data_IF_754776647433
#
_entry.id   IF_754776647433
#
_cell.length_a   1.000
_cell.length_b   1.000
_cell.length_c   1.000
_cell.angle_alpha   90.00
_cell.angle_beta   90.00
_cell.angle_gamma   90.00
#
_symmetry.space_group_name_H-M   'P 1'
#
loop_
_entity.id
_entity.type
_entity.pdbx_description
1 polymer ?
#
# COMPACT_ATOMS: atom_id res chain seq x y z
N UNK A 1 -13.09 25.85 -3.25
CA UNK A 1 -12.53 24.65 -2.32
C UNK A 1 -11.29 24.86 -3.43
N UNK A 2 -10.10 25.48 -2.70
CA UNK A 2 -8.75 25.25 -3.13
C UNK A 2 -8.11 24.00 -3.23
N UNK A 3 -7.08 23.32 -3.01
CA UNK A 3 -6.14 22.31 -2.58
C UNK A 3 -5.18 22.37 -2.84
N UNK A 4 -4.33 22.52 -1.90
CA UNK A 4 -2.55 22.58 -1.95
C UNK A 4 -2.10 21.41 -2.05
N UNK A 5 -0.88 21.18 -2.82
CA UNK A 5 -0.16 20.11 -3.20
C UNK A 5 1.52 20.24 -2.09
N UNK A 6 1.85 19.41 -1.78
CA UNK A 6 3.37 19.45 -1.62
C UNK A 6 3.76 18.54 -2.16
N UNK A 7 5.33 18.20 -2.62
CA UNK A 7 6.01 16.69 -2.71
C UNK A 7 7.21 16.47 -2.41
N UNK A 8 7.78 15.90 -2.21
CA UNK A 8 8.84 15.19 -1.79
C UNK A 8 10.35 15.83 -2.89
N UNK A 9 11.28 15.00 -2.47
CA UNK A 9 12.64 16.07 -3.57
C UNK A 9 12.83 14.90 -4.87
N UNK A 10 11.43 13.73 -4.61
CA UNK A 10 11.78 12.94 -6.07
C UNK A 10 10.47 13.30 -6.57
N UNK A 11 9.30 14.07 -6.31
CA UNK A 11 8.27 14.79 -6.95
C UNK A 11 7.19 13.96 -5.93
N UNK A 12 7.51 12.88 -5.21
CA UNK A 12 6.29 12.13 -4.68
C UNK A 12 5.21 13.12 -3.51
N UNK A 13 4.23 12.66 -4.05
CA UNK A 13 2.63 13.47 -3.12
C UNK A 13 3.61 13.76 -1.56
N UNK A 14 3.85 14.82 -1.04
CA UNK A 14 3.67 14.44 0.96
C UNK A 14 2.78 15.18 1.79
N UNK A 15 1.91 15.94 0.80
CA UNK A 15 0.75 16.18 1.82
C UNK A 15 -0.46 16.91 0.46
N UNK A 16 -1.57 16.71 1.10
CA UNK A 16 -2.69 17.51 0.57
C UNK A 16 -3.34 18.43 1.57
N UNK A 17 -3.58 19.63 1.58
CA UNK A 17 -4.42 20.24 2.40
C UNK A 17 -5.75 20.93 1.51
N UNK A 18 -7.17 20.42 1.76
CA UNK A 18 -8.15 21.01 1.24
C UNK A 18 -8.43 21.43 2.19
N UNK A 19 -9.31 22.72 1.98
CA UNK A 19 -9.26 23.71 2.63
C UNK A 19 -8.88 24.10 4.20
N UNK A 20 -9.57 24.84 5.07
CA UNK A 20 -8.62 24.93 5.97
C UNK A 20 -8.43 23.60 7.18
N UNK A 21 -9.20 22.16 7.32
CA UNK A 21 -9.08 21.92 8.37
C UNK A 21 -8.77 20.47 7.72
N UNK A 22 -8.64 20.17 6.44
CA UNK A 22 -8.55 18.65 6.01
C UNK A 22 -7.25 18.60 5.24
N UNK A 23 -6.17 17.62 6.19
CA UNK A 23 -4.47 17.56 5.84
C UNK A 23 -4.04 16.22 5.16
N UNK A 24 -3.82 15.81 4.54
CA UNK A 24 -3.46 14.54 4.43
C UNK A 24 -1.84 14.06 4.51
N UNK A 25 -1.27 13.27 5.09
CA UNK A 25 0.20 13.56 4.71
C UNK A 25 0.40 12.13 4.85
N UNK A 26 1.39 12.08 3.67
CA UNK A 26 1.77 10.56 3.37
C UNK A 26 3.61 10.70 3.33
N UNK A 27 4.21 9.63 3.62
CA UNK A 27 5.56 9.29 3.65
C UNK A 27 6.03 7.78 2.72
N UNK A 28 6.78 8.25 1.82
CA UNK A 28 7.70 6.91 1.23
C UNK A 28 9.11 6.70 1.70
N UNK A 29 9.74 5.63 1.52
CA UNK A 29 10.82 4.91 1.53
C UNK A 29 11.37 5.21 0.07
N UNK A 30 13.19 5.15 0.60
CA UNK A 30 13.62 5.40 -0.83
C UNK A 30 13.37 5.22 -2.36
N UNK A 31 12.52 3.79 -2.41
CA UNK A 31 12.27 3.41 -3.41
C UNK A 31 10.92 3.75 -4.12
N UNK A 32 10.07 4.51 -3.30
CA UNK A 32 8.62 4.72 -3.55
C UNK A 32 7.73 3.83 -3.01
N UNK A 33 7.88 2.87 -2.10
CA UNK A 33 6.76 2.36 -0.97
C UNK A 33 6.19 3.25 -0.59
N UNK A 34 5.01 3.35 -0.39
CA UNK A 34 4.53 4.28 0.63
C UNK A 34 4.23 3.69 2.02
N UNK A 35 5.07 4.55 2.64
CA UNK A 35 5.25 4.04 4.60
C UNK A 35 4.05 4.33 5.24
N UNK A 36 3.24 5.28 4.79
CA UNK A 36 1.71 5.97 5.57
C UNK A 36 1.27 7.15 5.02
N UNK A 37 -0.43 6.97 5.27
CA UNK A 37 -1.23 7.73 4.52
C UNK A 37 -2.33 8.35 5.79
N UNK A 38 -3.40 9.15 4.97
CA UNK A 38 -4.37 9.58 6.16
C UNK A 38 -5.45 8.14 7.11
N UNK A 39 -5.66 7.31 6.07
CA UNK A 39 -6.46 6.03 6.48
C UNK A 39 -5.59 4.66 7.13
N UNK A 40 -4.01 5.19 7.00
CA UNK A 40 -3.34 4.21 7.15
C UNK A 40 -1.78 3.96 7.85
N UNK A 41 -1.60 4.06 9.00
CA UNK A 41 -0.34 4.74 9.91
C UNK A 41 0.68 3.52 8.93
N UNK A 42 0.32 2.52 8.78
CA UNK A 42 2.15 1.53 8.74
C UNK A 42 1.29 0.55 6.99
N UNK A 43 2.72 1.09 6.37
CA UNK A 43 2.79 -0.16 5.36
C UNK A 43 4.00 -0.70 5.40
N UNK A 44 4.40 -2.28 5.61
CA UNK A 44 5.43 -2.91 5.36
C UNK A 44 5.12 -3.85 4.20
N UNK A 45 6.78 -3.59 3.68
CA UNK A 45 7.33 -3.97 2.03
C UNK A 45 8.20 -5.27 2.34
N UNK A 46 8.12 -6.18 1.22
CA UNK A 46 9.60 -7.28 1.64
C UNK A 46 10.56 -6.80 0.67
N UNK A 47 11.84 -7.56 0.29
CA UNK A 47 12.63 -6.84 -0.43
C UNK A 47 12.18 -7.40 -1.75
N UNK A 48 11.24 -7.50 -2.33
CA UNK A 48 10.82 -7.29 -3.69
C UNK A 48 9.63 -6.50 -4.18
N UNK A 49 9.47 -5.23 -2.89
CA UNK A 49 8.38 -4.26 -3.01
C UNK A 49 7.15 -4.59 -2.72
N UNK A 50 7.22 -5.76 -2.59
CA UNK A 50 5.35 -6.55 -2.55
C UNK A 50 5.14 -5.92 -0.70
N UNK A 51 3.88 -5.71 -0.76
CA UNK A 51 3.17 -5.22 0.47
C UNK A 51 2.29 -6.18 1.71
N UNK A 52 3.60 -6.63 2.57
CA UNK A 52 3.24 -7.45 3.32
C UNK A 52 2.02 -7.43 4.13
N UNK A 53 2.33 -6.14 4.72
CA UNK A 53 1.30 -5.85 5.78
C UNK A 53 0.90 -4.24 5.63
N UNK A 54 -0.72 -3.61 6.28
CA UNK A 54 -0.82 -2.56 6.59
C UNK A 54 -1.57 -2.99 7.72
N UNK A 55 -1.94 -1.80 8.61
CA UNK A 55 -2.36 -1.50 9.84
C UNK A 55 -3.44 -2.71 10.28
N UNK A 56 -4.10 -2.86 9.06
CA UNK A 56 -5.74 -4.09 9.20
C UNK A 56 -5.55 -5.29 8.29
N UNK A 57 -4.28 -5.26 7.54
CA UNK A 57 -4.37 -6.53 6.79
C UNK A 57 -2.81 -6.82 6.52
N UNK A 58 -2.45 -8.28 6.59
CA UNK A 58 -1.31 -9.03 6.46
C UNK A 58 -1.42 -10.08 4.58
N UNK A 59 -0.31 -9.93 3.97
CA UNK A 59 -0.09 -10.72 3.15
C UNK A 59 1.04 -11.67 2.76
N UNK A 60 0.82 -12.83 2.01
CA UNK A 60 1.89 -13.26 1.56
C UNK A 60 2.17 -13.31 0.16
N UNK A 61 3.51 -13.91 -0.26
CA UNK A 61 3.33 -14.22 -2.14
C UNK A 61 4.45 -15.23 -2.18
N UNK A 62 4.15 -16.07 -3.39
CA UNK A 62 5.04 -17.17 -3.78
C UNK A 62 6.14 -16.60 -4.12
N UNK A 63 7.31 -17.23 -4.80
CA UNK A 63 8.50 -16.52 -5.68
C UNK A 63 8.36 -16.14 -6.84
N UNK A 64 7.08 -16.09 -7.23
CA UNK A 64 6.68 -15.65 -8.54
C UNK A 64 6.19 -14.10 -8.75
N UNK A 65 5.70 -13.77 -7.49
CA UNK A 65 5.18 -12.27 -6.73
C UNK A 65 3.45 -12.27 -6.51
N UNK A 66 2.79 -14.14 -6.50
CA UNK A 66 1.95 -13.76 -6.71
C UNK A 66 1.18 -13.82 -5.26
N UNK A 67 0.52 -13.59 -4.55
CA UNK A 67 -0.19 -13.73 -3.58
C UNK A 67 -0.78 -14.86 -3.30
N UNK A 68 -0.27 -15.62 -2.16
CA UNK A 68 -0.79 -16.50 -1.47
C UNK A 68 -1.73 -16.42 -0.45
N UNK A 69 -1.68 -15.44 0.23
CA UNK A 69 -2.44 -15.05 1.49
C UNK A 69 -3.14 -13.54 1.93
N UNK A 70 -4.39 -13.44 2.14
CA UNK A 70 -4.78 -11.88 2.31
C UNK A 70 -5.31 -12.41 3.50
N UNK A 71 -4.71 -12.19 5.20
CA UNK A 71 -5.58 -11.84 6.09
C UNK A 71 -5.85 -10.45 6.66
N UNK A 72 -7.43 -10.79 7.08
CA UNK A 72 -8.43 -9.27 7.32
C UNK A 72 -8.88 -9.16 8.79
N UNK A 73 -9.42 -8.33 9.08
CA UNK A 73 -10.42 -8.49 10.10
C UNK A 73 -11.47 -9.93 9.96
N UNK A 74 -12.01 -10.12 9.02
CA UNK A 74 -12.97 -11.25 8.48
C UNK A 74 -12.65 -12.45 8.07
N UNK A 75 -10.99 -12.48 8.37
CA UNK A 75 -10.54 -13.86 8.20
C UNK A 75 -9.38 -14.14 6.92
N UNK A 76 -8.68 -15.27 6.84
CA UNK A 76 -8.06 -15.11 6.05
C UNK A 76 -8.82 -15.96 4.81
N UNK A 77 -8.26 -15.03 3.77
CA UNK A 77 -8.05 -15.85 1.93
C UNK A 77 -6.86 -16.38 1.87
N UNK A 78 -7.01 -17.51 1.22
CA UNK A 78 -5.93 -18.25 0.44
C UNK A 78 -6.50 -18.29 -1.30
N UNK A 79 -5.41 -18.20 -2.02
CA UNK A 79 -5.70 -17.90 -3.42
C UNK A 79 -4.33 -19.15 -3.86
N UNK A 80 -5.02 -19.81 -4.83
CA UNK A 80 -4.29 -20.78 -5.42
C UNK A 80 -3.97 -20.51 -7.28
N UNK A 81 -3.05 -20.05 -7.66
CA UNK A 81 -2.35 -20.09 -9.06
C UNK A 81 -2.10 -21.30 -9.87
N UNK A 82 -2.80 -21.53 -10.75
CA UNK A 82 -2.50 -22.56 -11.85
C UNK A 82 -1.19 -21.78 -12.39
N UNK A 83 -0.47 -22.54 -13.26
CA UNK A 83 0.68 -22.10 -14.49
C UNK A 83 -0.10 -21.53 -15.78
N UNK A 84 -1.09 -21.58 -15.98
CA UNK A 84 -2.21 -20.96 -17.28
C UNK A 84 -2.99 -19.81 -16.80
N UNK A 85 -3.17 -19.26 -15.65
CA UNK A 85 -4.42 -18.06 -15.45
C UNK A 85 -3.94 -16.99 -14.48
N UNK A 86 -3.13 -15.89 -15.20
CA UNK A 86 -2.70 -14.84 -14.81
C UNK A 86 -3.76 -13.98 -14.60
N UNK A 87 -5.25 -14.23 -14.44
CA UNK A 87 -6.65 -13.65 -14.76
C UNK A 87 -7.35 -14.29 -13.50
N UNK A 88 -7.60 -12.77 -12.65
CA UNK A 88 -8.38 -13.11 -11.49
C UNK A 88 -9.89 -13.54 -12.08
N UNK A 89 -9.89 -14.43 -11.06
CA UNK A 89 -11.52 -14.85 -10.65
C UNK A 89 -11.85 -14.02 -9.30
#
# INVERSE_FOLDING_TARGET
>A
MTSNYTYDQVYELAQVTQGANTTESYRYDPVGNRLSSLGVASYAYNNSNELTSTTTTSYTYDNNGNTLTKTDSTGTTTYVWDFENASRV
#
